data_IF_686895090880
#
_entry.id   IF_686895090880
#
_cell.length_a   1.000
_cell.length_b   1.000
_cell.length_c   1.000
_cell.angle_alpha   90.00
_cell.angle_beta   90.00
_cell.angle_gamma   90.00
#
_symmetry.space_group_name_H-M   'P 1'
#
loop_
_entity.id
_entity.type
_entity.pdbx_description
1 polymer ?
#
# COMPACT_ATOMS: atom_id res chain seq x y z
N UNK A 1 20.06 -11.70 -20.66
CA UNK A 1 19.73 -11.69 -18.83
C UNK A 1 18.02 -11.70 -19.17
N UNK A 2 17.32 -13.00 -18.58
CA UNK A 2 15.76 -12.82 -18.81
C UNK A 2 15.21 -11.71 -18.16
N UNK A 3 14.55 -11.03 -18.59
CA UNK A 3 13.03 -9.83 -17.50
C UNK A 3 12.85 -10.38 -16.32
N UNK A 4 12.53 -11.57 -15.90
CA UNK A 4 12.24 -12.63 -14.91
C UNK A 4 13.28 -12.47 -13.98
N UNK A 5 14.37 -12.81 -14.33
CA UNK A 5 15.94 -12.49 -13.64
C UNK A 5 15.97 -10.86 -12.83
N UNK A 6 15.67 -9.75 -13.97
CA UNK A 6 15.83 -8.29 -13.30
C UNK A 6 14.17 -7.91 -12.17
N UNK A 7 13.31 -8.66 -13.00
CA UNK A 7 12.56 -8.16 -11.57
C UNK A 7 12.33 -8.79 -10.45
N UNK A 8 12.74 -10.40 -10.47
CA UNK A 8 12.84 -11.15 -9.25
C UNK A 8 14.36 -9.85 -8.29
N UNK A 9 14.98 -9.54 -9.10
CA UNK A 9 16.06 -8.75 -8.37
C UNK A 9 15.61 -7.62 -7.68
N UNK A 10 14.58 -6.76 -8.70
CA UNK A 10 13.74 -5.76 -8.00
C UNK A 10 12.80 -5.75 -6.91
N UNK A 11 11.97 -6.88 -7.18
CA UNK A 11 11.59 -7.47 -5.78
C UNK A 11 11.90 -7.30 -4.49
N UNK A 12 13.30 -7.89 -4.90
CA UNK A 12 14.17 -8.65 -3.57
C UNK A 12 15.04 -7.41 -2.77
N UNK A 13 15.00 -6.33 -3.75
CA UNK A 13 16.08 -4.94 -3.39
C UNK A 13 14.79 -4.53 -2.94
N UNK A 14 13.48 -4.07 -3.18
CA UNK A 14 12.41 -3.64 -2.45
C UNK A 14 12.12 -3.91 -0.87
N UNK A 15 12.18 -5.24 -0.74
CA UNK A 15 11.90 -5.89 0.11
C UNK A 15 13.23 -5.61 1.25
N UNK A 16 14.35 -5.91 0.68
CA UNK A 16 15.25 -5.35 1.51
C UNK A 16 15.48 -3.83 2.05
N UNK A 17 14.30 -3.24 1.06
CA UNK A 17 14.86 -1.43 1.41
C UNK A 17 13.58 -1.38 2.57
N UNK A 18 11.91 -2.20 2.47
CA UNK A 18 10.99 -2.35 3.19
C UNK A 18 11.63 -2.91 4.76
N UNK A 19 12.34 -3.82 4.66
CA UNK A 19 13.29 -3.98 5.87
C UNK A 19 13.99 -3.19 6.66
N UNK A 20 14.87 -2.49 6.54
CA UNK A 20 15.74 -1.48 6.66
C UNK A 20 14.76 -0.33 7.09
N UNK A 21 13.55 -0.12 6.39
CA UNK A 21 12.57 1.59 6.94
C UNK A 21 12.38 1.02 8.41
N UNK A 22 11.49 -0.53 8.00
CA UNK A 22 11.31 -1.16 9.27
C UNK A 22 12.37 -1.23 10.62
N UNK A 23 13.53 -1.17 10.00
CA UNK A 23 14.68 -1.27 11.39
C UNK A 23 14.67 0.38 11.33
N UNK A 24 14.99 1.07 10.93
CA UNK A 24 14.82 2.87 10.71
C UNK A 24 13.82 3.43 11.31
N UNK A 25 12.48 2.73 11.98
CA UNK A 25 11.80 3.16 12.09
C UNK A 25 11.57 2.90 13.80
N UNK A 26 12.22 1.87 14.45
CA UNK A 26 12.27 1.30 15.76
C UNK A 26 12.65 2.77 16.60
N UNK A 27 11.28 2.36 17.68
CA UNK A 27 11.72 3.22 18.93
C UNK A 27 11.73 4.92 18.51
N UNK A 28 11.07 5.60 19.46
CA UNK A 28 10.69 7.29 19.35
C UNK A 28 11.66 8.37 19.49
N UNK A 29 13.12 7.89 19.21
CA UNK A 29 14.16 8.26 18.79
C UNK A 29 14.44 8.08 17.61
N UNK A 30 13.32 7.89 16.35
CA UNK A 30 13.62 7.35 15.24
C UNK A 30 14.62 8.50 14.58
N UNK A 31 15.41 8.63 13.75
CA UNK A 31 15.69 9.48 12.64
C UNK A 31 15.32 9.23 11.67
N UNK A 32 14.25 10.65 11.73
CA UNK A 32 13.20 10.85 10.83
C UNK A 32 14.34 11.29 9.36
N UNK A 33 15.15 11.78 9.09
CA UNK A 33 15.79 12.07 8.23
C UNK A 33 16.27 10.44 7.49
N UNK A 34 16.70 9.82 8.29
CA UNK A 34 17.02 8.14 7.98
C UNK A 34 15.84 7.29 7.42
N UNK A 35 14.51 7.85 8.12
CA UNK A 35 13.34 7.12 7.47
C UNK A 35 13.19 7.48 6.32
N UNK A 36 12.64 9.16 6.39
CA UNK A 36 12.69 9.45 5.11
C UNK A 36 13.41 9.36 3.75
N UNK A 37 14.57 8.94 3.92
CA UNK A 37 15.90 8.70 2.85
C UNK A 37 15.85 7.46 2.50
N UNK A 38 15.65 6.49 3.30
CA UNK A 38 15.12 5.08 3.39
C UNK A 38 13.43 4.57 2.74
N UNK A 39 12.96 5.44 2.93
CA UNK A 39 11.24 5.71 2.41
C UNK A 39 11.73 6.06 0.76
N UNK A 40 12.31 6.90 0.52
CA UNK A 40 12.46 7.51 -1.20
C UNK A 40 13.19 6.66 -1.82
N UNK A 41 14.39 5.77 -1.35
CA UNK A 41 14.84 4.38 -2.24
C UNK A 41 13.96 3.76 -2.54
N UNK A 42 13.12 3.05 -1.38
CA UNK A 42 12.16 2.14 -1.76
C UNK A 42 11.05 2.46 -2.64
N UNK A 43 10.46 4.19 -2.72
CA UNK A 43 9.57 4.52 -3.42
C UNK A 43 10.19 4.32 -4.64
N UNK A 44 11.18 5.17 -4.67
CA UNK A 44 11.96 4.94 -6.00
C UNK A 44 12.12 3.61 -7.04
N UNK A 45 11.81 2.73 -6.11
CA UNK A 45 12.05 1.37 -6.65
C UNK A 45 10.93 0.90 -7.44
N UNK A 46 9.71 0.92 -6.83
CA UNK A 46 8.32 0.80 -6.57
C UNK A 46 7.42 1.75 -7.50
N UNK A 47 8.23 2.81 -7.83
CA UNK A 47 7.33 3.58 -9.11
C UNK A 47 7.69 3.09 -10.06
N UNK A 48 8.78 2.61 -10.09
CA UNK A 48 9.47 1.98 -11.74
C UNK A 48 7.84 1.00 -12.35
N UNK A 49 6.98 0.87 -11.72
CA UNK A 49 5.37 0.26 -12.07
C UNK A 49 4.73 1.44 -12.42
N UNK A 50 5.52 2.48 -12.49
CA UNK A 50 4.22 3.84 -13.02
C UNK A 50 4.74 4.11 -14.90
N UNK A 51 6.10 4.23 -14.77
CA UNK A 51 6.94 4.93 -16.20
C UNK A 51 6.80 3.16 -17.00
N UNK A 52 5.65 3.46 -17.68
CA UNK A 52 5.25 2.27 -19.12
C UNK A 52 5.25 0.68 -18.78
N UNK A 53 5.20 0.25 -17.60
CA UNK A 53 5.17 -0.77 -16.38
C UNK A 53 6.83 -1.02 -16.98
N UNK A 54 7.55 -0.98 -17.77
CA UNK A 54 8.75 -1.56 -18.11
C UNK A 54 9.21 -2.66 -18.68
N UNK A 55 8.20 -3.29 -19.09
CA UNK A 55 7.75 -4.67 -19.31
C UNK A 55 8.05 -5.88 -18.37
N UNK A 56 7.37 -5.32 -16.39
CA UNK A 56 7.31 -5.87 -15.84
C UNK A 56 5.78 -6.38 -15.63
N UNK A 57 5.72 -7.61 -15.39
CA UNK A 57 4.58 -8.85 -15.46
C UNK A 57 3.80 -8.04 -14.33
N UNK A 58 2.31 -8.70 -14.59
CA UNK A 58 1.06 -8.15 -13.65
C UNK A 58 1.41 -8.47 -12.05
N UNK A 59 1.96 -9.48 -11.86
CA UNK A 59 2.54 -9.63 -10.71
C UNK A 59 3.56 -9.00 -9.92
N UNK A 60 4.42 -8.87 -10.36
CA UNK A 60 5.68 -7.93 -10.60
C UNK A 60 5.07 -6.14 -9.99
N UNK A 61 4.27 -5.86 -10.44
CA UNK A 61 3.37 -4.39 -10.38
C UNK A 61 2.68 -4.55 -9.06
N UNK A 62 1.77 -5.77 -8.71
CA UNK A 62 1.51 -6.18 -7.72
C UNK A 62 2.02 -6.32 -6.47
N UNK A 63 3.01 -7.09 -6.38
CA UNK A 63 4.62 -7.08 -5.68
C UNK A 63 4.61 -5.37 -5.27
N UNK A 64 5.18 -5.16 -5.49
CA UNK A 64 5.50 -3.93 -5.61
C UNK A 64 4.53 -2.91 -4.80
N UNK A 65 3.65 -2.52 -5.86
CA UNK A 65 2.36 -1.80 -4.92
C UNK A 65 2.14 -2.90 -3.19
N UNK A 66 2.25 -3.94 -3.07
CA UNK A 66 1.93 -4.25 -1.86
C UNK A 66 2.95 -3.96 -0.91
N UNK A 67 4.52 -3.67 -0.59
CA UNK A 67 5.78 -3.70 -0.82
C UNK A 67 5.17 -2.04 -0.38
N UNK A 68 5.15 -0.93 -1.31
CA UNK A 68 4.97 0.67 -1.28
C UNK A 68 3.47 0.82 0.50
N UNK A 69 3.00 -0.05 -0.01
CA UNK A 69 1.56 -0.22 0.83
C UNK A 69 2.12 -0.22 2.12
N UNK A 70 2.92 -1.48 2.49
CA UNK A 70 3.40 -2.00 3.63
C UNK A 70 4.39 -0.78 4.33
N UNK A 71 5.22 -0.15 3.54
CA UNK A 71 6.02 1.07 3.71
C UNK A 71 5.36 2.22 4.85
N UNK A 72 4.25 2.38 3.59
CA UNK A 72 3.64 3.79 4.11
C UNK A 72 2.56 3.56 5.76
N UNK A 73 2.03 2.39 5.49
CA UNK A 73 1.68 1.72 6.94
C UNK A 73 2.53 1.81 8.26
N UNK A 74 3.90 1.36 7.93
CA UNK A 74 4.64 1.11 9.27
C UNK A 74 5.09 2.56 9.40
N UNK A 75 5.44 3.72 8.70
CA UNK A 75 5.77 4.95 8.77
C UNK A 75 4.20 5.48 9.58
N UNK A 76 3.42 5.52 9.02
CA UNK A 76 1.94 5.92 9.53
C UNK A 76 1.95 5.75 11.20
N UNK A 77 2.12 4.37 11.53
CA UNK A 77 1.55 4.02 12.90
C UNK A 77 3.04 4.49 13.76
N UNK A 78 3.99 4.58 13.41
CA UNK A 78 5.33 4.65 14.37
C UNK A 78 5.58 6.24 14.32
N UNK A 79 5.47 6.72 12.97
CA UNK A 79 6.21 8.20 12.85
C UNK A 79 5.46 8.80 11.71
N UNK A 80 4.20 9.00 12.12
CA UNK A 80 2.86 9.83 11.19
C UNK A 80 3.36 10.99 10.54
N UNK A 81 4.58 12.02 11.41
CA UNK A 81 4.81 13.59 11.01
C UNK A 81 5.62 13.43 9.93
N UNK A 82 5.94 12.03 9.60
CA UNK A 82 7.17 12.02 7.96
C UNK A 82 6.44 12.08 6.97
N UNK A 83 5.13 11.79 7.14
CA UNK A 83 4.41 11.49 5.80
C UNK A 83 3.76 12.93 5.11
N UNK A 84 3.90 14.25 5.81
CA UNK A 84 4.52 15.52 5.19
C UNK A 84 4.94 16.02 4.25
N UNK A 85 6.65 15.21 4.78
CA UNK A 85 7.80 15.36 4.01
C UNK A 85 7.50 14.34 2.89
N UNK A 86 6.69 13.82 2.42
CA UNK A 86 6.78 12.67 1.25
C UNK A 86 5.75 13.35 0.06
N UNK A 87 5.98 12.67 -1.42
CA UNK A 87 5.53 12.63 -1.81
C UNK A 87 4.11 13.01 -2.10
N UNK A 88 3.13 13.75 -2.84
CA UNK A 88 1.73 13.61 -2.96
C UNK A 88 1.14 12.47 -3.25
N UNK A 89 1.81 11.54 -4.09
CA UNK A 89 1.37 10.28 -4.06
C UNK A 89 1.60 9.71 -3.14
N UNK A 90 2.41 9.23 -2.44
CA UNK A 90 2.35 8.94 -0.78
C UNK A 90 1.98 8.73 0.02
N UNK A 91 1.14 11.00 0.62
CA UNK A 91 0.19 11.18 1.44
C UNK A 91 -1.00 10.67 0.55
N UNK A 92 -1.70 10.52 -0.95
CA UNK A 92 -2.41 10.12 -0.88
C UNK A 92 -2.97 8.72 -0.78
N UNK A 93 -1.53 7.65 -0.82
CA UNK A 93 -2.07 6.13 -0.32
C UNK A 93 -2.27 6.35 0.95
N UNK A 94 -1.46 7.42 1.74
CA UNK A 94 -1.78 7.11 3.40
C UNK A 94 -3.32 7.43 3.76
N UNK A 95 -3.86 8.64 2.72
CA UNK A 95 -5.16 8.81 3.41
C UNK A 95 -6.51 7.72 3.05
N UNK A 96 -5.94 6.69 1.85
CA UNK A 96 -6.24 5.60 1.52
C UNK A 96 -6.24 4.36 2.49
N UNK A 97 -5.45 4.26 3.11
CA UNK A 97 -5.03 2.98 4.18
C UNK A 97 -5.78 3.78 5.31
N UNK A 98 -5.88 4.56 5.71
CA UNK A 98 -6.70 5.50 7.10
C UNK A 98 -7.96 5.77 6.80
N UNK A 99 -8.58 5.55 5.51
CA UNK A 99 -9.92 5.73 5.24
C UNK A 99 -11.09 4.70 5.22
N UNK A 100 -11.88 5.17 5.85
CA UNK A 100 -13.36 3.83 6.71
C UNK A 100 -13.56 2.80 5.47
N UNK A 101 -13.30 1.77 5.65
CA UNK A 101 -13.64 0.54 4.90
C UNK A 101 -15.08 0.90 3.99
N UNK A 102 -16.06 1.43 4.49
CA UNK A 102 -16.99 1.62 3.37
C UNK A 102 -16.89 3.05 2.67
N UNK A 103 -16.25 3.70 2.89
CA UNK A 103 -15.44 5.07 2.52
C UNK A 103 -14.85 4.80 0.99
N UNK A 104 -13.67 3.38 1.27
CA UNK A 104 -13.10 3.09 0.12
C UNK A 104 -13.62 2.06 -0.35
N UNK A 105 -14.90 1.45 -0.18
CA UNK A 105 -15.80 0.85 -0.90
C UNK A 105 -16.54 1.77 -1.89
N UNK A 106 -16.93 2.30 -1.42
CA UNK A 106 -17.99 3.58 -1.85
C UNK A 106 -16.86 4.38 -3.42
N UNK A 107 -15.53 4.86 -3.25
CA UNK A 107 -14.76 5.42 -3.74
C UNK A 107 -14.54 4.18 -5.23
N UNK A 108 -14.12 3.05 -4.55
CA UNK A 108 -13.85 1.73 -5.68
C UNK A 108 -15.47 1.61 -6.60
N UNK A 109 -16.22 1.34 -6.08
CA UNK A 109 -17.72 1.11 -6.82
C UNK A 109 -18.40 2.01 -7.27
N UNK A 110 -19.10 3.24 -6.70
CA UNK A 110 -19.94 3.87 -6.72
C UNK A 110 -19.26 5.57 -7.72
N UNK A 111 -17.59 5.40 -7.26
CA UNK A 111 -17.29 6.67 -7.91
C UNK A 111 -16.45 6.23 -9.30
N UNK A 112 -16.24 4.95 -9.48
CA UNK A 112 -15.86 4.42 -10.17
C UNK A 112 -13.77 4.30 -9.95
N UNK A 113 -13.80 4.31 -9.15
CA UNK A 113 -12.39 4.26 -8.46
C UNK A 113 -11.30 3.05 -8.74
N UNK A 114 -12.67 1.98 -8.73
CA UNK A 114 -12.01 0.34 -9.73
C UNK A 114 -11.10 0.19 -10.80
N UNK A 115 -11.68 1.06 -12.18
CA UNK A 115 -10.54 1.58 -13.30
C UNK A 115 -9.73 2.10 -13.25
N UNK A 116 -9.39 3.17 -12.39
CA UNK A 116 -8.69 4.42 -12.73
C UNK A 116 -7.88 5.04 -11.30
N UNK A 117 -8.37 3.43 -9.97
CA UNK A 117 -7.07 4.10 -9.34
C UNK A 117 -6.53 3.34 -8.78
N UNK A 118 -5.57 2.66 -9.09
CA UNK A 118 -5.05 1.17 -9.01
C UNK A 118 -4.74 1.17 -7.11
N UNK A 119 -4.15 2.07 -6.77
CA UNK A 119 -3.72 2.25 -5.07
C UNK A 119 -4.57 2.12 -4.66
N UNK A 120 -5.92 2.70 -4.54
CA UNK A 120 -7.00 2.14 -4.11
C UNK A 120 -7.63 1.37 -4.01
N UNK A 121 -7.46 0.25 -5.07
CA UNK A 121 -7.60 -1.13 -5.24
C UNK A 121 -7.03 -1.95 -4.57
N UNK A 122 -5.44 -1.75 -4.78
CA UNK A 122 -4.67 -2.46 -3.75
C UNK A 122 -4.83 -2.54 -2.30
N UNK A 123 -4.72 -1.01 -1.86
CA UNK A 123 -5.48 -1.19 -0.48
C UNK A 123 -6.02 -1.55 -0.02
N UNK A 124 -7.56 -1.56 -0.45
CA UNK A 124 -8.67 -2.80 -0.45
C UNK A 124 -8.67 -4.30 -0.40
N UNK A 125 -7.63 -4.64 -1.30
CA UNK A 125 -7.34 -5.64 -1.25
C UNK A 125 -6.47 -6.12 0.40
N UNK A 126 -5.41 -5.06 0.13
CA UNK A 126 -4.76 -5.88 1.88
C UNK A 126 -5.27 -5.64 2.69
N UNK A 127 -6.55 -4.48 2.63
CA UNK A 127 -7.12 -4.36 3.95
C UNK A 127 -8.80 -5.70 4.00
N UNK A 128 -8.02 -6.42 2.71
CA UNK A 128 -9.18 -7.44 2.54
C UNK A 128 -10.72 -7.22 2.30
N UNK A 129 -10.66 -5.65 2.14
CA UNK A 129 -12.20 -5.42 1.40
C UNK A 129 -12.86 -6.51 0.71
N UNK A 130 -11.91 -6.63 -0.68
CA UNK A 130 -12.52 -7.14 -1.68
C UNK A 130 -11.07 -8.16 -2.35
N UNK A 131 -11.28 -9.10 -3.13
CA UNK A 131 -10.28 -10.35 -3.84
C UNK A 131 -9.86 -10.09 -4.97
N UNK A 132 -11.03 -9.14 -5.81
CA UNK A 132 -11.14 -8.69 -6.93
C UNK A 132 -11.99 -7.28 -7.45
N UNK A 133 -11.69 -6.62 -8.65
CA UNK A 133 -12.92 -5.53 -8.43
C UNK A 133 -14.11 -6.21 -9.40
N UNK A 134 -14.74 -6.82 -9.39
CA UNK A 134 -15.72 -7.40 -10.49
C UNK A 134 -17.31 -7.48 -9.03
N UNK A 135 -16.73 -8.03 -7.92
CA UNK A 135 -17.83 -8.36 -6.86
C UNK A 135 -18.22 -7.37 -5.76
N UNK A 136 -18.72 -6.00 -6.14
CA UNK A 136 -19.50 -4.93 -5.14
C UNK A 136 -19.99 -5.33 -4.34
N UNK A 137 -21.40 -6.50 -4.92
CA UNK A 137 -22.27 -7.14 -3.68
C UNK A 137 -21.48 -7.88 -2.34
N UNK A 138 -20.40 -8.55 -3.18
CA UNK A 138 -19.49 -9.42 -1.91
C UNK A 138 -18.18 -8.74 -0.91
N UNK A 139 -17.75 -7.97 -1.77
CA UNK A 139 -17.22 -6.60 -0.67
C UNK A 139 -17.50 -5.76 0.89
N UNK A 140 -19.24 -5.22 0.05
CA UNK A 140 -19.85 -4.91 1.37
C UNK A 140 -20.14 -5.74 2.61
N UNK A 141 -20.54 -7.00 1.76
CA UNK A 141 -21.08 -8.20 2.87
C UNK A 141 -19.72 -8.56 3.81
N UNK A 142 -18.65 -8.31 3.02
CA UNK A 142 -17.34 -8.91 3.91
C UNK A 142 -16.84 -7.71 5.24
N UNK A 143 -17.40 -6.63 4.48
CA UNK A 143 -17.14 -5.37 5.65
C UNK A 143 -18.44 -5.27 6.53
N UNK A 144 -19.24 -5.91 6.40
CA UNK A 144 -20.80 -5.73 7.47
C UNK A 144 -20.22 -6.96 8.45
N UNK A 145 -19.79 -8.69 7.93
CA UNK A 145 -19.68 -9.39 8.81
C UNK A 145 -18.30 -8.85 9.66
N UNK A 146 -17.22 -8.02 9.50
CA UNK A 146 -15.68 -7.86 10.03
C UNK A 146 -16.45 -6.84 11.14
N UNK A 147 -17.42 -5.99 10.92
CA UNK A 147 -17.54 -4.94 11.71
C UNK A 147 -18.66 -5.40 12.48
N UNK A 148 -20.10 -6.23 12.85
CA UNK A 148 -20.02 -7.20 13.32
C UNK A 148 -19.38 -7.74 14.32
N UNK A 149 -18.41 -8.62 13.78
CA UNK A 149 -17.69 -8.95 14.51
C UNK A 149 -16.51 -8.41 15.13
N UNK A 150 -15.89 -7.15 14.88
CA UNK A 150 -15.21 -6.39 15.56
C UNK A 150 -15.99 -6.06 17.07
N UNK A 151 -17.70 -5.95 16.20
CA UNK A 151 -18.57 -4.83 17.89
C UNK A 151 -18.80 -6.04 19.09
N UNK A 152 -18.89 -7.80 18.41
CA UNK A 152 -19.06 -8.67 19.48
C UNK A 152 -17.10 -8.79 20.20
N UNK A 153 -16.47 -8.53 19.81
CA UNK A 153 -15.14 -8.74 20.56
C UNK A 153 -15.25 -7.63 21.56
N UNK A 154 -15.84 -6.86 21.33
CA UNK A 154 -15.51 -5.37 22.35
C UNK A 154 -16.44 -5.62 23.89
N UNK A 155 -16.94 -6.44 23.93
CA UNK A 155 -17.83 -6.39 25.18
C UNK A 155 -17.58 -7.73 26.18
#
# INVERSE_FOLDING_TARGET
MSDSTIQSSMITLARHRLKALKVALVGRAADLNLVQNTFHQLTGLTSLRFVQNHGLDEATCKELSIIDNLAILSVLYSHPEVLDKFSSESQQLSRYLDMPGRELLDLLFKQGGRFNNQEAVSVAIHRGLIDDIHHEAEAYRRLELRERSSQDRGH
#
